data_IF_881480053096
#
_entry.id   IF_881480053096
#
_cell.length_a   1.000
_cell.length_b   1.000
_cell.length_c   1.000
_cell.angle_alpha   90.00
_cell.angle_beta   90.00
_cell.angle_gamma   90.00
#
_symmetry.space_group_name_H-M   'P 1'
#
loop_
_entity.id
_entity.type
_entity.pdbx_description
1 polymer ?
#
# COMPACT_ATOMS: atom_id res chain seq x y z
N UNK A 1 2.09 17.86 25.99
CA UNK A 1 1.81 18.23 24.80
C UNK A 1 2.99 17.53 24.00
N UNK A 2 4.17 16.74 24.76
CA UNK A 2 5.08 16.15 23.92
C UNK A 2 4.70 14.67 23.52
N UNK A 3 4.24 14.19 25.05
CA UNK A 3 3.68 12.70 25.07
C UNK A 3 2.43 12.37 24.22
N UNK A 4 1.82 13.20 23.84
CA UNK A 4 0.85 12.55 22.87
C UNK A 4 0.77 12.64 21.58
N UNK A 5 2.01 13.22 20.77
CA UNK A 5 1.98 13.44 19.83
C UNK A 5 3.06 11.60 19.43
N UNK A 6 4.22 11.38 20.44
CA UNK A 6 4.32 10.17 20.38
C UNK A 6 3.63 9.35 20.44
N UNK A 7 2.55 8.86 20.90
CA UNK A 7 1.07 8.11 20.87
C UNK A 7 0.94 7.70 19.71
N UNK A 8 0.87 9.43 18.83
CA UNK A 8 -0.08 8.79 17.84
C UNK A 8 0.91 8.40 17.26
N UNK A 9 1.98 8.74 16.80
CA UNK A 9 3.19 7.73 15.99
C UNK A 9 3.11 6.56 15.96
N UNK A 10 2.92 5.99 17.33
CA UNK A 10 3.37 4.53 17.75
C UNK A 10 2.00 4.07 17.59
N UNK A 11 1.45 4.20 17.34
CA UNK A 11 0.01 3.75 17.36
C UNK A 11 -0.19 3.39 15.49
N UNK A 12 -0.05 4.50 14.92
CA UNK A 12 0.35 4.65 13.07
C UNK A 12 1.17 3.72 12.50
N UNK A 13 2.37 3.32 13.56
CA UNK A 13 2.88 2.15 12.78
C UNK A 13 2.31 0.91 13.36
N UNK A 14 1.90 0.74 14.69
CA UNK A 14 1.13 -0.69 14.33
C UNK A 14 0.40 -0.81 13.61
N UNK A 15 -0.70 0.04 13.35
CA UNK A 15 -1.67 -0.08 12.42
C UNK A 15 -1.16 -0.58 11.17
N UNK A 16 -0.20 0.19 10.74
CA UNK A 16 0.16 -0.05 9.33
C UNK A 16 0.87 -1.41 9.45
N UNK A 17 1.65 -1.95 10.31
CA UNK A 17 2.68 -3.43 10.28
C UNK A 17 1.59 -4.24 10.60
N UNK A 18 0.34 -4.04 11.22
CA UNK A 18 -0.85 -4.71 11.31
C UNK A 18 -1.37 -5.13 9.85
N UNK A 19 -1.53 -4.34 9.72
CA UNK A 19 -2.10 -4.02 7.55
C UNK A 19 -1.67 -4.84 6.84
N UNK A 20 -0.01 -4.52 6.80
CA UNK A 20 0.80 -4.95 5.93
C UNK A 20 0.82 -6.69 6.22
N UNK A 21 1.22 -6.90 7.25
CA UNK A 21 0.67 -8.49 7.82
C UNK A 21 -0.22 -9.20 7.47
N UNK A 22 -1.47 -8.39 7.60
CA UNK A 22 -2.79 -8.81 7.08
C UNK A 22 -3.32 -9.12 5.38
N UNK A 23 -2.76 -7.84 4.81
CA UNK A 23 -2.58 -7.98 3.27
C UNK A 23 -1.57 -9.54 2.91
N UNK A 24 -0.49 -9.71 3.69
CA UNK A 24 0.53 -10.52 3.31
C UNK A 24 -0.02 -12.05 3.62
N UNK A 25 -0.18 -12.21 4.64
CA UNK A 25 -0.65 -13.65 5.37
C UNK A 25 -2.29 -13.98 5.15
N UNK A 26 -2.86 -13.28 5.19
CA UNK A 26 -4.67 -13.20 4.79
C UNK A 26 -4.91 -12.81 3.80
N UNK A 27 -4.43 -12.24 2.92
CA UNK A 27 -5.27 -11.90 1.39
C UNK A 27 -4.14 -12.97 0.55
N UNK A 28 -2.97 -12.62 0.74
CA UNK A 28 -1.97 -13.08 -0.19
C UNK A 28 -1.59 -14.84 -0.09
N UNK A 29 -1.46 -15.11 0.99
CA UNK A 29 -0.91 -16.52 1.57
C UNK A 29 -2.15 -17.11 1.76
N UNK A 30 -3.09 -16.98 2.52
CA UNK A 30 -4.37 -17.76 3.20
C UNK A 30 -5.41 -17.47 1.66
N UNK A 31 -5.77 -16.52 1.24
CA UNK A 31 -7.04 -16.13 0.37
C UNK A 31 -5.82 -16.25 -1.22
N UNK A 32 -4.84 -16.91 -1.43
CA UNK A 32 -4.44 -17.01 -2.68
C UNK A 32 -4.62 -15.40 -3.82
N UNK A 33 -4.88 -14.67 -3.12
CA UNK A 33 -5.48 -13.07 -4.06
C UNK A 33 -3.40 -12.99 -4.07
N UNK A 34 -2.74 -13.00 -5.55
CA UNK A 34 -1.59 -12.54 -6.02
C UNK A 34 -1.79 -11.03 -6.10
N UNK A 35 -0.46 -10.36 -5.27
CA UNK A 35 -0.60 -9.21 -5.35
C UNK A 35 0.25 -8.64 -6.61
N UNK A 36 -0.27 -7.88 -7.15
CA UNK A 36 -0.11 -7.01 -8.90
C UNK A 36 1.28 -5.64 -8.55
N UNK A 37 2.10 -5.52 -9.37
CA UNK A 37 2.95 -4.68 -9.16
C UNK A 37 2.63 -3.43 -8.08
N UNK A 38 1.76 -2.49 -8.87
CA UNK A 38 0.98 -1.33 -8.19
C UNK A 38 0.49 -1.73 -6.67
N UNK A 39 0.06 -3.22 -6.33
CA UNK A 39 0.02 -3.51 -5.18
C UNK A 39 1.21 -3.77 -4.30
N UNK A 40 2.37 -4.11 -5.03
CA UNK A 40 4.04 -3.92 -4.27
C UNK A 40 4.27 -2.44 -3.90
N UNK A 41 4.23 -1.44 -4.96
CA UNK A 41 4.36 -0.48 -4.83
C UNK A 41 3.67 0.66 -3.15
N UNK A 42 2.32 -0.24 -3.38
CA UNK A 42 1.39 0.51 -1.83
C UNK A 42 2.06 -0.20 -0.91
N UNK A 43 2.22 -1.34 -1.06
CA UNK A 43 3.25 -1.89 0.32
C UNK A 43 4.29 -1.20 0.74
N UNK A 44 5.44 -0.89 -0.58
CA UNK A 44 6.60 -0.02 -0.48
C UNK A 44 6.54 0.78 0.40
N UNK A 45 5.57 1.63 -0.31
CA UNK A 45 4.77 3.39 0.45
C UNK A 45 4.55 3.05 2.09
N UNK A 46 4.32 2.18 2.34
CA UNK A 46 3.88 1.98 3.81
C UNK A 46 4.93 1.30 4.84
N UNK A 47 5.88 0.68 3.96
CA UNK A 47 7.36 0.21 4.82
C UNK A 47 8.08 1.73 4.40
N UNK A 48 8.17 2.59 3.81
CA UNK A 48 8.94 4.14 3.74
C UNK A 48 8.22 5.00 5.35
N UNK A 49 6.72 4.69 4.83
CA UNK A 49 5.94 5.56 5.98
C UNK A 49 6.53 5.14 7.20
N UNK A 50 6.49 3.82 7.98
CA UNK A 50 6.94 3.20 9.08
C UNK A 50 8.47 3.59 9.21
N UNK A 51 9.22 3.92 8.64
CA UNK A 51 10.51 4.54 8.53
C UNK A 51 10.59 5.82 9.03
N UNK A 52 9.45 6.55 7.78
CA UNK A 52 9.50 8.06 8.78
C UNK A 52 9.17 8.19 9.65
N UNK A 53 7.73 7.76 10.33
CA UNK A 53 7.08 7.64 11.67
C UNK A 53 8.01 7.21 12.45
N UNK A 54 8.93 5.90 12.32
CA UNK A 54 10.04 5.41 13.13
C UNK A 54 10.77 7.00 13.58
N UNK A 55 11.74 7.38 12.44
CA UNK A 55 12.38 9.08 12.53
C UNK A 55 12.00 9.90 13.38
N UNK A 56 10.51 9.99 13.14
CA UNK A 56 9.76 11.22 13.76
C UNK A 56 9.84 10.98 15.43
N UNK A 57 9.82 9.88 15.72
CA UNK A 57 9.89 9.98 17.35
C UNK A 57 11.19 10.45 17.88
N UNK A 58 12.70 10.92 17.22
CA UNK A 58 13.30 11.28 17.45
C UNK A 58 13.25 13.24 17.35
N UNK A 59 13.60 13.13 18.63
CA UNK A 59 13.42 14.58 18.77
C UNK A 59 14.62 15.85 18.30
N UNK A 60 15.11 15.34 17.54
CA UNK A 60 16.60 16.17 16.56
C UNK A 60 16.10 16.63 15.10
N UNK A 61 15.72 18.20 14.82
CA UNK A 61 15.81 18.89 14.10
C UNK A 61 16.26 18.35 12.26
N UNK A 62 17.48 17.50 12.59
CA UNK A 62 17.87 17.10 11.37
C UNK A 62 16.77 15.77 11.00
N UNK A 63 16.61 14.87 11.97
CA UNK A 63 15.87 13.59 12.19
C UNK A 63 14.66 13.74 11.72
N UNK A 64 13.90 14.94 11.69
CA UNK A 64 12.44 15.12 11.59
C UNK A 64 12.40 15.41 10.51
N UNK A 65 13.44 16.33 9.32
CA UNK A 65 13.64 16.98 8.30
C UNK A 65 13.22 15.51 7.12
N UNK A 66 14.78 14.89 7.88
CA UNK A 66 14.38 13.61 6.76
C UNK A 66 13.68 12.79 6.80
N UNK A 67 12.94 12.81 8.11
CA UNK A 67 11.60 12.05 8.37
C UNK A 67 9.94 12.47 6.96
N UNK A 68 10.52 13.65 7.53
CA UNK A 68 9.69 14.69 6.49
C UNK A 68 9.43 14.55 5.00
N UNK A 69 10.75 14.49 4.71
CA UNK A 69 11.59 14.32 3.27
C UNK A 69 10.31 12.47 2.83
N UNK A 70 11.16 11.34 3.76
CA UNK A 70 10.52 10.10 3.24
C UNK A 70 9.06 9.68 3.46
N UNK A 71 8.58 10.73 4.22
CA UNK A 71 7.15 10.87 4.09
C UNK A 71 6.29 11.11 3.00
N UNK A 72 7.09 12.49 2.67
CA UNK A 72 6.24 13.05 1.46
C UNK A 72 6.44 11.65 0.16
N UNK A 73 7.97 11.59 -0.12
CA UNK A 73 7.95 10.06 -0.89
C UNK A 73 6.47 9.19 -0.58
N UNK A 74 7.21 8.57 0.38
CA UNK A 74 6.07 7.67 0.71
C UNK A 74 4.42 7.53 0.51
N UNK A 75 4.07 9.48 0.58
CA UNK A 75 2.58 9.94 0.37
C UNK A 75 3.03 9.65 -0.93
N UNK A 76 3.77 10.24 -1.80
CA UNK A 76 3.82 10.54 -3.83
C UNK A 76 3.64 9.42 -4.05
N UNK A 77 4.28 8.22 -3.81
CA UNK A 77 4.15 6.42 -4.16
C UNK A 77 2.35 5.96 -3.70
N UNK A 78 1.92 5.99 -2.58
CA UNK A 78 0.92 5.65 -2.15
C UNK A 78 0.09 6.03 -2.61
N UNK A 79 -0.37 7.44 -3.25
CA UNK A 79 -1.55 8.19 -4.30
C UNK A 79 -1.27 7.62 -5.13
N UNK A 80 -0.24 7.83 -6.20
CA UNK A 80 -0.18 7.46 -7.35
C UNK A 80 -0.46 5.81 -7.31
N UNK A 81 0.15 5.10 -6.99
CA UNK A 81 0.25 3.59 -7.66
C UNK A 81 -1.51 3.49 -6.84
N UNK A 82 -2.02 3.89 -5.92
CA UNK A 82 -3.29 4.03 -5.43
C UNK A 82 -3.96 4.06 -6.83
N UNK A 83 -4.04 5.55 -6.82
CA UNK A 83 -4.97 5.86 -8.03
C UNK A 83 -4.88 5.57 -10.07
N UNK A 84 -3.29 4.75 -9.83
CA UNK A 84 -3.50 3.98 -10.98
C UNK A 84 -3.94 2.46 -10.76
N UNK A 85 -3.88 2.40 -9.51
CA UNK A 85 -4.18 0.86 -9.49
C UNK A 85 -6.39 0.81 -9.66
N UNK A 86 -6.89 2.12 -8.70
CA UNK A 86 -7.90 2.21 -9.20
C UNK A 86 -8.64 2.64 -10.58
N UNK A 87 -8.04 3.32 -11.23
CA UNK A 87 -8.06 3.07 -12.90
C UNK A 87 -8.52 1.67 -13.29
N UNK A 88 -7.11 0.89 -13.33
CA UNK A 88 -7.19 -0.64 -13.79
C UNK A 88 -8.27 -1.27 -13.57
N UNK A 89 -8.72 -0.81 -12.03
CA UNK A 89 -10.15 -1.95 -11.81
C UNK A 89 -11.93 -0.96 -12.39
N UNK A 90 -11.31 -0.05 -12.99
CA UNK A 90 -12.55 0.33 -14.02
C UNK A 90 -12.16 0.32 -14.77
N UNK A 91 -11.15 -0.09 -15.51
CA UNK A 91 -10.90 -0.36 -17.34
C UNK A 91 -11.60 -1.98 -17.31
N UNK A 92 -11.16 -2.49 -16.57
CA UNK A 92 -11.64 -4.18 -15.97
C UNK A 92 -12.89 -4.06 -16.39
N UNK A 93 -13.31 -3.59 -15.28
CA UNK A 93 -15.08 -3.60 -14.75
C UNK A 93 -15.83 -3.20 -16.46
N UNK A 94 -15.13 -2.06 -16.97
CA UNK A 94 -15.95 -1.83 -18.32
C UNK A 94 -15.60 -2.27 -19.52
N UNK A 95 -14.39 -3.22 -19.10
CA UNK A 95 -14.20 -4.56 -20.20
C UNK A 95 -13.57 -3.54 -21.56
N UNK A 96 -12.55 -2.72 -20.94
CA UNK A 96 -11.80 -1.41 -21.98
C UNK A 96 -10.27 -2.01 -21.59
N UNK A 97 -9.97 -3.01 -22.89
CA UNK A 97 -8.23 -2.67 -22.67
C UNK A 97 -7.29 -1.90 -22.92
N UNK A 98 -7.67 -0.63 -23.44
CA UNK A 98 -7.28 0.38 -23.50
C UNK A 98 -7.15 1.10 -22.07
N UNK A 99 -8.33 1.29 -21.54
CA UNK A 99 -8.08 1.77 -19.91
C UNK A 99 -7.39 1.36 -19.20
N UNK A 100 -6.66 0.14 -19.24
CA UNK A 100 -5.61 -0.52 -18.50
C UNK A 100 -4.57 0.01 -18.17
N UNK A 101 -3.97 0.82 -17.14
CA UNK A 101 -3.05 1.68 -16.97
C UNK A 101 -1.95 1.16 -16.94
N UNK A 102 -0.81 1.71 -16.28
CA UNK A 102 0.56 1.30 -15.84
C UNK A 102 1.14 -0.26 -14.89
N UNK A 103 1.18 -1.23 -15.73
CA UNK A 103 1.18 -2.08 -14.95
C UNK A 103 2.27 -2.81 -15.31
N UNK A 104 3.55 -2.70 -14.81
CA UNK A 104 4.75 -3.04 -15.03
C UNK A 104 4.84 -4.33 -14.77
N UNK A 105 5.64 -5.34 -15.05
CA UNK A 105 6.33 -7.08 -15.11
C UNK A 105 7.07 -7.05 -13.63
N UNK A 106 7.63 -6.00 -13.12
CA UNK A 106 8.64 -6.37 -12.18
C UNK A 106 8.72 -5.06 -11.52
N UNK A 107 8.80 -5.10 -10.31
CA UNK A 107 8.84 -3.70 -9.09
C UNK A 107 10.17 -2.44 -8.84
N UNK A 108 10.66 -2.23 -9.37
CA UNK A 108 12.56 -1.42 -9.13
C UNK A 108 11.70 -0.08 -8.94
N UNK A 109 13.17 0.52 -7.65
CA UNK A 109 12.92 1.50 -6.95
C UNK A 109 14.62 1.86 -6.60
N UNK A 110 14.82 3.14 -7.33
CA UNK A 110 16.45 3.85 -7.02
C UNK A 110 17.14 2.83 -8.39
N UNK A 111 16.60 2.44 -9.76
CA UNK A 111 17.43 0.96 -10.03
C UNK A 111 17.68 -0.73 -9.20
N UNK A 112 17.10 -0.35 -8.02
CA UNK A 112 16.85 -1.89 -7.44
C UNK A 112 15.36 -2.50 -7.46
N UNK A 113 15.47 -3.32 -7.97
CA UNK A 113 14.53 -4.62 -7.56
C UNK A 113 13.52 -4.97 -6.77
N UNK A 114 13.10 -4.89 -6.17
CA UNK A 114 12.58 -4.78 -4.82
C UNK A 114 12.56 -6.23 -4.44
N UNK A 115 12.15 -7.07 -5.40
CA UNK A 115 12.12 -8.55 -5.18
C UNK A 115 13.13 -9.07 -4.98
N UNK A 116 14.22 -8.63 -5.05
CA UNK A 116 15.44 -8.87 -4.98
C UNK A 116 15.90 -8.94 -3.35
N UNK A 117 15.71 -8.06 -2.80
CA UNK A 117 15.43 -7.65 -0.99
C UNK A 117 14.49 -8.59 -0.11
N UNK A 118 13.29 -8.85 -0.79
CA UNK A 118 12.48 -9.34 0.32
C UNK A 118 11.64 -10.49 -0.77
N UNK A 119 11.77 -11.57 -1.67
CA UNK A 119 11.28 -12.19 -2.71
C UNK A 119 10.09 -12.51 -2.78
N UNK A 120 9.40 -13.49 -1.37
CA UNK A 120 8.04 -13.40 -0.67
C UNK A 120 7.35 -12.47 -0.43
N UNK A 121 7.56 -10.84 -0.14
CA UNK A 121 7.06 -9.75 0.09
C UNK A 121 6.78 -8.66 -1.02
N UNK A 122 7.79 -8.78 -2.13
CA UNK A 122 7.96 -7.60 -2.77
C UNK A 122 7.61 -8.41 -4.68
N UNK A 123 7.16 -10.11 -4.65
CA UNK A 123 7.68 -10.03 -5.83
C UNK A 123 6.33 -10.19 -6.66
N UNK A 124 6.18 -9.01 -7.42
CA UNK A 124 4.85 -9.39 -8.37
C UNK A 124 4.22 -10.53 -9.01
N UNK A 125 3.26 -10.99 -8.73
CA UNK A 125 2.76 -12.55 -8.99
C UNK A 125 1.27 -12.50 -9.68
N UNK A 126 0.57 -10.98 -10.11
CA UNK A 126 -0.78 -11.29 -10.56
C UNK A 126 -1.14 -9.86 -11.28
N UNK A 127 -2.08 -9.81 -11.85
CA UNK A 127 -2.49 -8.36 -12.69
C UNK A 127 -2.86 -7.57 -12.36
N UNK A 128 -2.48 -6.02 -12.32
CA UNK A 128 -2.86 -5.15 -11.67
C UNK A 128 -4.73 -4.88 -12.41
N UNK A 129 -5.59 -4.46 -11.39
CA UNK A 129 -6.92 -4.72 -11.18
C UNK A 129 -7.75 -5.70 -10.93
N UNK A 130 -6.99 -6.86 -11.35
CA UNK A 130 -6.94 -8.88 -11.13
C UNK A 130 -7.13 -8.89 -9.65
N UNK A 131 -7.46 -8.64 -8.27
CA UNK A 131 -7.24 -9.60 -7.16
C UNK A 131 -8.10 -10.70 -6.63
N UNK A 132 -8.67 -11.25 -7.62
CA UNK A 132 -9.31 -12.32 -7.15
C UNK A 132 -8.35 -13.66 -7.23
N UNK A 133 -8.92 -14.44 -5.98
CA UNK A 133 -8.36 -15.61 -5.39
C UNK A 133 -7.98 -16.58 -7.23
N UNK A 134 -6.20 -16.71 -6.48
CA UNK A 134 -6.26 -18.04 -7.86
C UNK A 134 -5.64 -19.01 -7.71
N UNK A 135 -6.74 -20.29 -7.04
CA UNK A 135 -6.37 -21.50 -6.25
C UNK A 135 -5.98 -22.51 -7.19
N UNK A 136 -4.96 -23.20 -6.80
CA UNK A 136 -4.84 -24.69 -7.14
C UNK A 136 -5.62 -25.77 -7.23
N UNK A 137 -5.86 -26.47 -8.25
CA UNK A 137 -7.00 -27.76 -7.77
C UNK A 137 -6.56 -28.93 -6.70
N UNK A 138 -5.33 -28.60 -6.44
CA UNK A 138 -4.54 -29.94 -5.28
C UNK A 138 -4.83 -29.10 -3.65
N UNK A 139 -5.61 -27.88 -3.87
CA UNK A 139 -5.24 -27.56 -2.52
C UNK A 139 -6.61 -28.33 -1.40
N UNK A 140 -6.31 -28.68 -0.14
CA UNK A 140 -7.05 -29.04 1.04
C UNK A 140 -7.70 -28.20 1.08
N UNK A 141 -8.88 -29.09 1.55
CA UNK A 141 -10.77 -28.21 1.68
C UNK A 141 -10.22 -27.86 3.35
N UNK A 142 -10.83 -26.61 3.71
CA UNK A 142 -10.52 -26.13 4.67
C UNK A 142 -12.02 -25.36 4.52
N UNK A 143 -13.33 -25.38 5.27
CA UNK A 143 -14.17 -24.95 5.75
C UNK A 143 -14.48 -23.40 5.88
N UNK A 144 -13.05 -22.83 6.53
CA UNK A 144 -12.68 -21.39 6.92
C UNK A 144 -12.17 -20.76 5.64
N UNK A 145 -12.06 -21.13 5.15
CA UNK A 145 -11.27 -20.45 3.11
C UNK A 145 -12.74 -21.06 2.36
N UNK A 146 -13.22 -21.94 2.41
CA UNK A 146 -14.37 -21.64 1.45
C UNK A 146 -15.22 -20.72 1.56
N UNK A 147 -15.45 -20.34 2.62
CA UNK A 147 -16.33 -19.30 2.86
C UNK A 147 -15.91 -17.96 2.13
N UNK A 148 -14.44 -17.94 1.94
CA UNK A 148 -14.37 -16.33 1.94
C UNK A 148 -13.93 -16.74 0.30
N UNK A 149 -13.36 -17.83 -0.19
CA UNK A 149 -13.21 -18.10 -1.62
C UNK A 149 -14.00 -19.15 -2.48
N UNK A 150 -15.11 -19.80 -1.96
CA UNK A 150 -16.12 -20.68 -2.60
C UNK A 150 -15.35 -22.35 -2.78
N UNK A 151 -16.21 -23.07 -2.58
CA UNK A 151 -16.15 -24.15 -2.99
C UNK A 151 -15.42 -25.04 -4.40
N UNK A 152 -14.50 -25.72 -4.03
CA UNK A 152 -14.11 -26.36 -5.50
C UNK A 152 -14.82 -27.05 -6.09
N UNK A 153 -16.08 -27.61 -6.12
CA UNK A 153 -17.54 -27.54 -6.57
C UNK A 153 -17.83 -26.84 -7.66
N UNK A 154 -18.30 -25.71 -7.11
CA UNK A 154 -18.50 -24.29 -7.83
C UNK A 154 -17.17 -23.55 -8.98
N UNK A 155 -16.17 -24.39 -8.52
CA UNK A 155 -14.82 -23.77 -8.88
C UNK A 155 -14.22 -22.25 -8.62
N UNK A 156 -14.04 -22.09 -7.28
CA UNK A 156 -14.09 -21.13 -6.14
C UNK A 156 -14.87 -19.37 -6.81
N UNK A 157 -16.41 -20.02 -7.12
CA UNK A 157 -17.24 -18.45 -7.74
C UNK A 157 -18.43 -18.30 -6.79
N UNK A 158 -18.01 -19.47 -5.91
CA UNK A 158 -19.46 -18.58 -4.16
C UNK A 158 -19.37 -18.17 -3.57
N UNK A 159 -17.61 -17.87 -3.24
CA UNK A 159 -17.18 -17.22 -2.40
C UNK A 159 -17.38 -15.60 -1.95
N UNK A 160 -16.90 -15.35 -0.67
CA UNK A 160 -17.44 -13.68 -0.02
C UNK A 160 -16.84 -12.99 -1.22
N UNK A 161 -15.31 -13.48 -0.92
CA UNK A 161 -13.84 -12.47 -2.20
C UNK A 161 -13.73 -13.44 -3.57
N UNK A 162 -14.97 -13.93 -3.74
CA UNK A 162 -14.32 -14.66 -5.43
C UNK A 162 -14.18 -13.90 -6.27
N UNK A 163 -15.08 -12.94 -6.08
CA UNK A 163 -14.91 -11.41 -7.39
C UNK A 163 -13.56 -10.64 -6.96
N UNK A 164 -12.51 -10.59 -6.21
CA UNK A 164 -11.78 -9.88 -5.69
C UNK A 164 -11.87 -9.17 -4.26
N UNK A 165 -11.30 -8.28 -3.91
CA UNK A 165 -11.09 -7.77 -2.26
C UNK A 165 -11.87 -6.57 -2.31
N UNK A 166 -13.30 -6.92 -1.75
CA UNK A 166 -13.82 -5.46 -0.77
C UNK A 166 -13.95 -4.99 0.61
N UNK A 167 -14.00 -3.48 0.81
CA UNK A 167 -14.56 -3.76 2.25
C UNK A 167 -15.89 -4.28 2.58
N UNK A 168 -16.76 -4.19 1.65
CA UNK A 168 -18.34 -4.82 1.86
C UNK A 168 -18.48 -5.52 0.74
N UNK A 169 -18.25 -6.75 0.73
CA UNK A 169 -18.18 -7.63 -0.57
C UNK A 169 -19.14 -7.80 -0.91
N UNK A 170 -20.53 -7.31 -0.19
CA UNK A 170 -21.65 -7.75 -0.99
C UNK A 170 -22.46 -6.60 -1.88
N UNK A 171 -21.91 -5.47 -1.49
CA UNK A 171 -22.15 -4.57 -2.24
C UNK A 171 -21.04 -3.81 -3.10
N UNK A 172 -19.76 -4.37 -3.11
CA UNK A 172 -19.30 -4.17 -4.02
C UNK A 172 -18.05 -2.74 -3.94
N UNK A 173 -18.59 -2.82 -2.95
CA UNK A 173 -17.96 -1.84 -2.26
C UNK A 173 -16.60 -1.00 -1.71
N UNK A 174 -15.66 -0.06 -1.56
CA UNK A 174 -14.49 0.37 -1.92
C UNK A 174 -13.60 -1.17 -1.88
N UNK A 175 -12.81 -0.65 -3.44
CA UNK A 175 -11.97 -1.87 -3.27
C UNK A 175 -10.50 -1.97 -2.64
N UNK A 176 -9.70 -2.53 -3.37
CA UNK A 176 -8.16 -2.76 -2.53
C UNK A 176 -7.34 -1.38 -2.99
N UNK A 177 -7.91 -0.54 -4.01
CA UNK A 177 -7.08 0.62 -4.47
C UNK A 177 -7.46 1.73 -3.56
N UNK A 178 -8.78 1.88 -3.58
CA UNK A 178 -9.97 3.11 -2.76
C UNK A 178 -9.28 2.63 -1.20
N UNK A 179 -9.48 1.65 -0.42
CA UNK A 179 -8.99 1.57 0.63
C UNK A 179 -7.90 1.94 0.85
N UNK A 180 -6.31 1.45 -0.30
CA UNK A 180 -4.92 2.20 -0.11
C UNK A 180 -5.52 3.62 -0.15
N UNK A 181 -5.86 3.74 -0.49
CA UNK A 181 -6.08 5.51 -1.14
C UNK A 181 -6.29 6.38 -0.02
N UNK A 182 -7.90 5.56 0.91
CA UNK A 182 -7.92 5.99 1.86
C UNK A 182 -7.24 6.34 3.25
N UNK A 183 -6.27 4.83 3.45
CA UNK A 183 -5.25 4.66 4.25
C UNK A 183 -3.96 6.02 4.43
N UNK A 184 -3.48 6.28 2.82
CA UNK A 184 -2.37 7.16 2.73
C UNK A 184 -3.37 8.44 2.71
N UNK A 185 -4.49 8.74 2.61
CA UNK A 185 -5.39 10.16 3.06
C UNK A 185 -5.68 10.38 4.75
N UNK A 186 -5.43 9.49 5.35
CA UNK A 186 -5.37 9.37 6.80
C UNK A 186 -4.28 9.59 7.43
N UNK A 187 -2.81 8.96 6.57
CA UNK A 187 -1.74 9.24 7.08
C UNK A 187 -1.24 10.98 6.47
N UNK A 188 -1.52 11.30 5.33
CA UNK A 188 -1.88 12.49 4.98
C UNK A 188 -2.32 13.81 6.05
N UNK A 189 -3.42 13.77 6.98
CA UNK A 189 -4.19 14.66 7.36
C UNK A 189 -3.36 13.98 8.79
N UNK A 190 -2.81 13.16 9.29
CA UNK A 190 -2.20 13.00 10.17
C UNK A 190 -0.80 13.63 10.46
N UNK A 191 -0.47 13.58 9.42
CA UNK A 191 1.12 14.42 9.42
C UNK A 191 1.21 15.71 9.06
N UNK A 192 -0.04 16.20 8.27
CA UNK A 192 -0.22 17.56 8.68
C UNK A 192 -0.11 18.65 9.63
N UNK A 193 -1.12 18.22 10.30
CA UNK A 193 -0.71 18.80 11.83
C UNK A 193 0.33 18.90 12.29
N UNK A 194 1.43 18.21 12.17
CA UNK A 194 2.77 17.62 12.55
C UNK A 194 3.76 18.96 11.96
N UNK A 195 3.60 18.99 10.30
CA UNK A 195 4.07 19.23 9.44
C UNK A 195 3.68 21.28 10.17
N UNK A 196 2.76 21.66 10.12
CA UNK A 196 2.31 22.44 10.53
C UNK A 196 3.02 23.43 11.41
N UNK A 197 3.27 22.40 13.02
CA UNK A 197 3.67 22.54 13.73
C UNK A 197 5.66 22.88 13.22
N UNK A 198 5.84 22.11 12.35
CA UNK A 198 7.62 22.29 12.40
C UNK A 198 7.94 23.07 11.40
N UNK A 199 6.63 23.76 10.40
CA UNK A 199 7.01 25.30 9.52
C UNK A 199 7.84 26.26 10.07
N UNK A 200 7.18 26.45 11.46
CA UNK A 200 8.15 27.02 12.21
C UNK A 200 9.70 27.73 12.20
N UNK A 201 10.26 25.95 12.38
CA UNK A 201 11.48 26.25 12.18
C UNK A 201 11.69 26.56 10.34
N UNK A 202 11.93 27.81 9.55
CA UNK A 202 11.51 27.81 8.13
C UNK A 202 12.88 26.54 7.27
N UNK A 203 13.97 26.84 7.86
CA UNK A 203 15.27 26.22 7.31
C UNK A 203 14.62 24.72 6.90
N UNK A 204 14.65 24.09 7.98
CA UNK A 204 14.49 22.76 7.70
C UNK A 204 13.06 22.36 7.39
N UNK A 205 12.03 22.83 7.43
CA UNK A 205 10.85 22.51 6.55
C UNK A 205 11.13 22.80 5.05
N UNK A 206 12.04 24.20 4.78
CA UNK A 206 12.65 24.34 3.32
C UNK A 206 13.56 23.14 2.58
N UNK A 207 14.70 22.61 3.83
CA UNK A 207 15.51 21.18 3.49
C UNK A 207 14.37 20.23 3.45
N UNK A 208 13.22 19.82 3.73
CA UNK A 208 11.95 19.08 3.69
C UNK A 208 11.62 18.98 2.53
N UNK A 209 11.48 19.93 1.94
CA UNK A 209 10.26 19.64 0.63
C UNK A 209 11.70 19.52 -0.34
N UNK A 210 12.73 20.32 -0.12
CA UNK A 210 13.96 19.76 -1.38
C UNK A 210 14.22 18.82 -1.50
N UNK A 211 14.43 18.03 -0.20
CA UNK A 211 15.30 16.78 -0.05
C UNK A 211 13.58 15.91 -0.84
N UNK A 212 12.52 15.54 -0.17
CA UNK A 212 11.29 15.47 -0.80
C UNK A 212 11.42 15.29 -2.53
N UNK A 213 11.32 16.48 -2.46
CA UNK A 213 11.27 16.94 -4.05
C UNK A 213 12.53 15.92 -4.84
N UNK A 214 13.90 15.75 -4.32
CA UNK A 214 14.65 15.55 -5.25
C UNK A 214 14.72 13.62 -5.23
N UNK A 215 14.35 13.21 -3.76
CA UNK A 215 13.78 11.43 -3.48
C UNK A 215 12.69 11.28 -4.98
N UNK A 216 11.56 12.15 -4.80
CA UNK A 216 10.86 12.00 -5.79
C UNK A 216 11.41 11.62 -7.48
N UNK A 217 12.25 12.63 -7.65
CA UNK A 217 12.87 12.55 -8.97
C UNK A 217 13.51 11.42 -8.87
N UNK A 218 14.65 11.09 -8.15
CA UNK A 218 14.90 10.01 -8.16
C UNK A 218 14.79 8.94 -8.37
N UNK A 219 13.13 8.67 -7.62
CA UNK A 219 12.82 7.60 -7.84
C UNK A 219 11.75 7.05 -9.38
N UNK A 220 12.19 8.34 -9.78
CA UNK A 220 10.98 8.24 -11.15
C UNK A 220 12.08 7.73 -12.46
N UNK A 221 13.71 8.26 -12.22
CA UNK A 221 14.68 7.71 -13.18
C UNK A 221 14.61 6.01 -13.24
#
# INVERSE_FOLDING_TARGET
MRVCNHLSWIIAIILSIILLLFVHYFLQEYLFMKPCANCIYIRFALCLFILAAFIMMFDIKIAKSIAFAILILSLYIGFKYSYILNENYKAIKESNPFGIGFCPSGVVFFNIPLEKIFPTFFYPSGTCGLDKPIVDKNISDNVFREFFIGKKEDNFTSGLYSKGWFLLPKYEFINMAQGAFLVFLTIFILSLKEFIGFIKNKIYAFLSLILGFVLIHLSTL
#
